data_IF_970172390613
#
_entry.id   IF_970172390613
#
_cell.length_a   1.000
_cell.length_b   1.000
_cell.length_c   1.000
_cell.angle_alpha   90.00
_cell.angle_beta   90.00
_cell.angle_gamma   90.00
#
_symmetry.space_group_name_H-M   'P 1'
#
loop_
_entity.id
_entity.type
_entity.pdbx_description
1 polymer ?
#
# COMPACT_ATOMS: atom_id res chain seq x y z
N UNK A 1 11.63 -0.40 -7.88
CA UNK A 1 12.36 -1.31 -7.72
C UNK A 1 12.56 -2.00 -6.29
N UNK A 2 13.18 -2.95 -6.17
CA UNK A 2 13.21 -3.80 -5.38
C UNK A 2 13.75 -3.08 -4.01
N UNK A 3 13.19 -3.19 -2.75
CA UNK A 3 13.94 -2.69 -1.87
C UNK A 3 14.22 -3.87 -0.66
N UNK A 4 15.29 -3.67 0.19
CA UNK A 4 16.21 -4.69 0.81
C UNK A 4 15.66 -4.06 2.76
N UNK A 5 14.80 -4.73 3.65
CA UNK A 5 14.51 -4.34 4.59
C UNK A 5 14.63 -5.02 5.55
N UNK A 6 15.23 -4.73 6.76
CA UNK A 6 15.71 -5.52 7.73
C UNK A 6 14.71 -6.32 8.78
N UNK A 7 14.38 -7.51 9.04
CA UNK A 7 13.04 -8.19 10.13
C UNK A 7 12.66 -6.97 11.01
N UNK A 8 12.11 -6.76 11.37
CA UNK A 8 11.54 -5.66 12.61
C UNK A 8 11.11 -3.95 12.21
N UNK A 9 11.84 -4.11 11.10
CA UNK A 9 11.91 -2.39 10.18
C UNK A 9 10.77 -1.90 9.84
N UNK A 10 10.44 -1.20 9.27
CA UNK A 10 8.96 -0.79 8.39
C UNK A 10 9.74 -0.29 6.94
N UNK A 11 8.98 0.27 6.09
CA UNK A 11 8.99 0.38 4.84
C UNK A 11 7.86 1.05 4.72
N UNK A 12 8.11 2.15 3.27
CA UNK A 12 7.09 3.04 2.73
C UNK A 12 6.94 3.32 1.65
N UNK A 13 6.20 2.44 1.10
CA UNK A 13 5.95 2.50 -0.20
C UNK A 13 4.97 3.56 -1.21
N UNK A 14 5.52 4.08 -2.24
CA UNK A 14 5.10 5.10 -2.60
C UNK A 14 4.24 4.50 -4.14
N UNK A 15 3.16 5.22 -4.48
CA UNK A 15 2.61 5.06 -5.55
C UNK A 15 1.90 6.87 -6.26
N UNK A 16 2.67 6.99 -7.64
CA UNK A 16 2.34 8.04 -7.87
C UNK A 16 0.93 8.17 -8.93
N UNK A 17 0.12 8.54 -9.11
CA UNK A 17 -0.58 8.69 -9.95
C UNK A 17 -0.16 9.93 -10.80
N UNK A 18 -0.61 9.55 -12.50
CA UNK A 18 -0.01 10.54 -13.18
C UNK A 18 -0.94 10.50 -14.48
N UNK A 19 -1.14 11.75 -15.01
CA UNK A 19 -2.13 12.03 -16.19
C UNK A 19 -3.77 12.27 -15.58
N UNK A 20 -3.88 11.99 -14.55
CA UNK A 20 -5.45 12.23 -14.39
C UNK A 20 -5.63 12.67 -12.52
N UNK A 21 -6.74 12.92 -12.47
CA UNK A 21 -7.09 13.17 -11.03
C UNK A 21 -7.19 12.46 -10.16
N UNK A 22 -5.95 11.93 -8.90
CA UNK A 22 -5.71 11.33 -7.97
C UNK A 22 -7.48 11.05 -7.04
N UNK A 23 -7.79 12.33 -6.70
CA UNK A 23 -8.80 12.15 -6.30
C UNK A 23 -10.49 11.64 -7.05
N UNK A 24 -10.21 11.14 -8.11
CA UNK A 24 -11.31 10.60 -8.82
C UNK A 24 -11.55 9.23 -8.56
N UNK A 25 -10.44 8.27 -7.71
CA UNK A 25 -10.70 7.19 -8.19
C UNK A 25 -10.00 6.65 -6.54
N UNK A 26 -10.73 5.52 -6.19
CA UNK A 26 -10.02 4.90 -4.98
C UNK A 26 -8.70 4.12 -5.28
N UNK A 27 -7.81 4.02 -4.28
CA UNK A 27 -6.63 3.42 -4.45
C UNK A 27 -6.16 1.83 -3.75
N UNK A 28 -6.37 1.24 -4.26
CA UNK A 28 -6.21 -0.27 -3.75
C UNK A 28 -4.50 -0.46 -4.06
N UNK A 29 -4.37 -1.49 -2.78
CA UNK A 29 -3.24 -1.99 -2.11
C UNK A 29 -3.28 -3.63 -2.35
N UNK A 30 -2.00 -3.88 -2.84
CA UNK A 30 -2.38 -5.48 -3.09
C UNK A 30 -0.83 -6.30 -2.72
N UNK A 31 -0.88 -7.39 -2.25
CA UNK A 31 0.07 -8.21 -1.81
C UNK A 31 0.35 -9.71 -2.87
N UNK A 32 1.64 -9.67 -3.82
CA UNK A 32 1.67 -10.86 -4.44
C UNK A 32 2.79 -11.96 -3.69
N UNK A 33 2.55 -13.15 -3.43
CA UNK A 33 3.29 -13.78 -3.18
C UNK A 33 3.68 -15.19 -4.30
N UNK A 34 4.53 -15.99 -4.67
CA UNK A 34 4.35 -16.77 -5.90
C UNK A 34 3.47 -18.29 -5.49
N UNK A 35 3.11 -18.51 -3.62
CA UNK A 35 2.27 -19.58 -3.47
C UNK A 35 1.10 -19.39 -3.18
N UNK A 36 0.91 -18.12 -2.47
CA UNK A 36 -0.15 -17.56 -1.42
C UNK A 36 -0.93 -16.77 -3.02
N UNK A 37 -0.41 -15.94 -3.65
CA UNK A 37 -0.77 -15.09 -4.77
C UNK A 37 -1.40 -14.27 -4.28
N UNK A 38 -2.20 -13.56 -4.80
CA UNK A 38 -2.85 -12.37 -4.79
C UNK A 38 -3.64 -11.76 -3.48
N UNK A 39 -3.29 -11.24 -2.36
CA UNK A 39 -4.39 -10.61 -1.01
C UNK A 39 -4.28 -9.06 -1.01
N UNK A 40 -5.28 -8.47 -0.92
CA UNK A 40 -5.78 -7.35 -0.63
C UNK A 40 -5.60 -6.86 0.48
N UNK A 41 -4.78 -5.62 0.40
CA UNK A 41 -4.44 -5.26 1.57
C UNK A 41 -5.26 -4.08 2.55
N UNK A 42 -6.03 -3.43 1.49
CA UNK A 42 -6.46 -2.13 2.09
C UNK A 42 -7.01 -1.08 0.56
N UNK A 43 -7.86 -0.15 0.95
CA UNK A 43 -7.67 0.90 -0.21
C UNK A 43 -8.26 2.06 1.03
N UNK A 44 -7.94 3.18 0.14
CA UNK A 44 -8.13 4.63 0.56
C UNK A 44 -8.89 5.13 -0.66
N UNK A 45 -9.80 6.08 -0.32
CA UNK A 45 -10.37 7.30 -1.14
C UNK A 45 -9.33 8.62 -1.11
N UNK A 46 -9.16 9.08 -2.26
CA UNK A 46 -8.02 10.27 -1.85
C UNK A 46 -9.02 11.56 -1.99
N UNK A 47 -10.30 11.93 -1.90
CA UNK A 47 -11.06 12.89 -1.89
C UNK A 47 -11.13 12.98 -0.40
N UNK A 48 -10.90 11.91 0.67
CA UNK A 48 -11.50 12.20 2.02
C UNK A 48 -10.35 11.20 3.23
N UNK A 49 -9.46 10.76 2.20
CA UNK A 49 -8.61 10.00 2.94
C UNK A 49 -9.40 8.72 3.65
N UNK A 50 -10.15 8.04 3.55
CA UNK A 50 -11.44 7.05 4.25
C UNK A 50 -10.27 6.45 3.26
N UNK A 51 -10.14 5.19 4.51
CA UNK A 51 -9.37 3.98 4.53
C UNK A 51 -10.23 2.70 4.63
N UNK A 52 -10.72 1.56 4.24
CA UNK A 52 -10.02 0.47 4.37
C UNK A 52 -9.53 -0.78 4.43
N UNK A 53 -9.56 -1.95 5.39
CA UNK A 53 -7.89 -2.72 5.24
C UNK A 53 -8.61 -4.11 5.44
N UNK A 54 -8.02 -4.81 4.95
CA UNK A 54 -7.92 -6.50 4.92
C UNK A 54 -7.63 -6.54 6.60
N UNK A 55 -8.72 -7.33 7.45
CA UNK A 55 -8.16 -7.53 9.06
C UNK A 55 -6.66 -7.96 8.97
N UNK A 56 -6.02 -8.72 8.56
CA UNK A 56 -5.30 -9.46 8.45
C UNK A 56 -3.89 -8.62 8.71
N UNK A 57 -4.05 -7.28 8.17
CA UNK A 57 -3.02 -6.31 7.48
C UNK A 57 -3.20 -5.08 8.51
N UNK A 58 -4.05 -4.69 9.06
CA UNK A 58 -5.08 -3.56 9.60
C UNK A 58 -3.58 -2.92 10.69
N UNK A 59 -3.26 -3.98 11.56
CA UNK A 59 -1.99 -3.81 12.42
C UNK A 59 -0.36 -3.28 12.41
N UNK A 60 -0.36 -3.58 10.90
CA UNK A 60 0.82 -3.31 10.41
C UNK A 60 0.79 -2.63 8.57
N UNK A 61 -0.45 -2.34 8.58
CA UNK A 61 -0.06 -1.44 7.23
C UNK A 61 -1.10 -0.44 7.54
N UNK A 62 -0.30 0.62 7.06
CA UNK A 62 -1.60 2.17 7.07
C UNK A 62 -0.70 3.11 5.51
N UNK A 63 -2.30 3.10 5.51
CA UNK A 63 -2.54 3.97 4.20
C UNK A 63 -2.43 5.67 4.13
N UNK A 64 -1.39 5.72 3.61
CA UNK A 64 -2.01 7.63 3.46
C UNK A 64 -1.97 8.23 1.77
N UNK A 65 -2.79 9.30 1.63
CA UNK A 65 -2.37 10.14 0.53
C UNK A 65 -2.30 11.30 0.56
N UNK A 66 -0.73 12.01 -0.39
CA UNK A 66 -1.01 13.20 -0.51
C UNK A 66 -1.83 14.02 -1.64
N UNK A 67 -2.27 14.50 -1.35
CA UNK A 67 -3.52 15.07 -3.03
C UNK A 67 -2.33 16.09 -4.09
N UNK A 68 -1.69 17.45 -2.64
CA UNK A 68 -0.68 18.10 -3.34
C UNK A 68 0.25 17.48 -4.55
N UNK A 69 0.74 16.48 -4.04
CA UNK A 69 1.81 15.44 -4.80
C UNK A 69 0.93 14.40 -5.80
N UNK A 70 -0.41 14.12 -5.68
CA UNK A 70 -0.77 12.81 -6.27
C UNK A 70 -0.11 11.61 -5.86
N UNK A 71 0.09 11.49 -4.67
CA UNK A 71 0.54 10.12 -4.41
C UNK A 71 0.03 9.49 -2.88
N UNK A 72 0.06 7.88 -3.26
CA UNK A 72 -0.56 7.63 -2.74
C UNK A 72 0.50 6.73 -1.75
N UNK A 73 0.46 6.46 -0.26
CA UNK A 73 1.62 5.52 0.34
C UNK A 73 1.22 4.84 1.48
N UNK A 74 2.26 3.22 1.31
CA UNK A 74 1.74 2.56 2.03
C UNK A 74 2.89 2.29 3.13
N UNK A 75 2.54 2.46 4.53
CA UNK A 75 3.86 1.91 5.44
C UNK A 75 2.91 0.72 5.88
N UNK A 76 4.92 -0.02 5.83
CA UNK A 76 4.69 -1.64 6.40
C UNK A 76 5.46 -1.21 7.68
N UNK A 77 4.91 -2.09 9.02
CA UNK A 77 5.85 -1.80 10.35
C UNK A 77 5.75 -3.30 10.63
N UNK A 78 6.63 -3.38 11.56
CA UNK A 78 7.39 -4.72 12.47
C UNK A 78 7.72 -5.89 10.91
N UNK A 79 8.57 -5.78 10.12
CA UNK A 79 8.36 -6.61 8.95
C UNK A 79 8.98 -8.02 9.35
N UNK A 80 8.36 -9.04 8.80
CA UNK A 80 9.13 -10.32 8.68
C UNK A 80 9.55 -10.91 7.51
N UNK A 81 9.67 -12.19 7.29
CA UNK A 81 9.45 -12.69 6.50
C UNK A 81 8.72 -12.77 5.18
N UNK A 82 7.60 -12.46 5.97
CA UNK A 82 6.20 -13.08 5.55
C UNK A 82 6.25 -11.93 5.00
N UNK A 83 6.55 -10.84 5.20
CA UNK A 83 6.31 -9.62 4.05
C UNK A 83 6.91 -9.87 2.95
N UNK A 84 8.32 -10.67 2.35
CA UNK A 84 8.71 -10.53 1.38
C UNK A 84 7.67 -11.04 0.36
N UNK A 85 7.32 -9.78 -0.76
CA UNK A 85 6.64 -9.92 -1.77
C UNK A 85 6.46 -8.72 -2.72
N UNK A 86 5.74 -8.96 -4.04
CA UNK A 86 5.55 -7.83 -4.58
C UNK A 86 4.13 -7.01 -4.32
N UNK A 87 4.43 -5.81 -3.86
CA UNK A 87 3.49 -4.85 -3.99
C UNK A 87 2.47 -3.88 -5.09
N UNK A 88 1.73 -3.90 -5.24
CA UNK A 88 0.74 -3.25 -5.98
C UNK A 88 0.12 -2.48 -5.60
N UNK A 89 -0.22 -1.16 -6.11
CA UNK A 89 -1.25 -0.16 -6.07
C UNK A 89 -2.34 -0.14 -7.52
N UNK A 90 -3.40 0.10 -7.49
CA UNK A 90 -3.99 -0.20 -8.48
C UNK A 90 -5.33 0.99 -8.57
N UNK A 91 -5.77 1.03 -8.79
CA UNK A 91 -7.56 1.86 -8.90
C UNK A 91 -8.33 1.38 -8.88
#
# INVERSE_FOLDING_TARGET
GAELVRPGASVKLSCKASGYTSTSYWMHWVKQRPIQGLEWIGNIDPSDSETHYNQEFKDEATLTVDNSSSTAYMQLSSLTSEDSAVYYCTR
#
